data_IF_601412754802
#
_entry.id   IF_601412754802
#
_cell.length_a   1.000
_cell.length_b   1.000
_cell.length_c   1.000
_cell.angle_alpha   90.00
_cell.angle_beta   90.00
_cell.angle_gamma   90.00
#
_symmetry.space_group_name_H-M   'P 1'
#
loop_
_entity.id
_entity.type
_entity.pdbx_description
1 polymer ?
#
# COMPACT_ATOMS: atom_id res chain seq x y z
N UNK A 1 -1.60 28.61 3.39
CA UNK A 1 -0.80 28.19 2.46
C UNK A 1 -1.57 26.05 2.66
N UNK A 2 -2.27 25.60 1.62
CA UNK A 2 -3.47 24.39 1.60
C UNK A 2 -2.38 23.45 2.24
N UNK A 3 -3.22 22.68 4.12
CA UNK A 3 -2.51 21.70 4.11
C UNK A 3 -3.45 20.96 3.19
N UNK A 4 -2.40 19.97 2.52
CA UNK A 4 -3.32 18.71 1.96
C UNK A 4 -3.21 17.84 2.85
N UNK A 5 -4.76 17.74 3.20
CA UNK A 5 -4.47 16.40 3.71
C UNK A 5 -4.04 14.89 2.74
N UNK A 6 -2.93 14.33 3.04
CA UNK A 6 -2.81 12.96 2.60
C UNK A 6 -3.57 12.16 3.62
N UNK A 7 -4.33 11.39 3.02
CA UNK A 7 -4.97 10.49 3.74
C UNK A 7 -3.81 8.96 3.98
N UNK A 8 -3.79 8.69 5.65
CA UNK A 8 -3.19 7.71 5.68
C UNK A 8 -3.91 6.49 6.79
N UNK A 9 -3.27 5.69 7.04
CA UNK A 9 -3.78 4.46 7.83
C UNK A 9 -2.27 3.61 7.84
N UNK A 10 -2.39 2.91 9.64
CA UNK A 10 -1.48 2.65 10.02
C UNK A 10 -2.16 0.74 10.00
N UNK A 11 -1.34 -0.17 9.83
CA UNK A 11 -1.95 -1.28 10.19
C UNK A 11 -0.85 -2.14 10.99
N UNK A 12 -1.11 -2.89 11.53
CA UNK A 12 0.20 -4.26 12.14
C UNK A 12 0.16 -5.41 11.53
N UNK A 13 1.68 -5.46 11.02
CA UNK A 13 2.17 -6.92 10.16
C UNK A 13 2.27 -8.02 10.97
N UNK A 14 0.96 -8.71 10.77
CA UNK A 14 0.67 -10.26 11.90
C UNK A 14 1.14 -11.12 11.06
N UNK A 15 1.48 -12.32 11.84
CA UNK A 15 2.44 -13.52 10.56
C UNK A 15 1.45 -13.84 9.49
N UNK A 16 2.49 -14.51 8.38
CA UNK A 16 2.17 -14.26 7.21
C UNK A 16 1.61 -13.30 6.20
N UNK A 17 2.13 -11.97 6.85
CA UNK A 17 2.18 -10.95 6.47
C UNK A 17 2.83 -10.98 4.44
N UNK A 18 3.85 -11.53 4.53
CA UNK A 18 4.58 -11.70 3.41
C UNK A 18 3.68 -11.90 2.18
N UNK A 19 2.80 -12.77 2.75
CA UNK A 19 1.65 -13.22 1.26
C UNK A 19 0.96 -12.08 0.95
N UNK A 20 1.02 -10.93 1.56
CA UNK A 20 0.11 -9.46 1.47
C UNK A 20 -0.24 -8.76 2.43
N UNK A 21 -0.42 -7.73 2.37
CA UNK A 21 -1.28 -6.91 3.38
C UNK A 21 -2.68 -6.65 2.34
N UNK A 22 -3.38 -6.61 3.53
CA UNK A 22 -5.18 -6.28 3.29
C UNK A 22 -5.19 -4.36 3.30
N UNK A 23 -5.66 -3.71 2.55
CA UNK A 23 -6.17 -2.64 2.54
C UNK A 23 -7.16 -2.29 3.24
N UNK A 24 -7.54 -1.56 4.51
CA UNK A 24 -8.49 -1.43 5.66
C UNK A 24 -9.96 -0.61 4.56
N UNK A 25 -10.98 -1.51 4.58
CA UNK A 25 -12.32 -1.12 3.92
C UNK A 25 -12.49 0.23 3.49
N UNK A 26 -12.39 1.02 4.93
CA UNK A 26 -13.52 2.05 4.99
C UNK A 26 -12.14 3.23 4.31
N UNK A 27 -10.96 2.79 4.50
CA UNK A 27 -9.52 3.96 3.88
C UNK A 27 -9.90 3.30 2.02
N UNK A 28 -9.55 2.68 1.94
CA UNK A 28 -9.78 2.35 0.41
C UNK A 28 -11.16 2.54 -0.44
N UNK A 29 -12.22 2.23 0.09
CA UNK A 29 -13.58 2.51 -0.51
C UNK A 29 -13.44 4.44 -0.53
N UNK A 30 -12.79 5.13 0.38
CA UNK A 30 -13.10 6.85 0.29
C UNK A 30 -11.99 7.08 -0.26
N UNK A 31 -10.43 6.57 0.04
CA UNK A 31 -9.26 7.48 -1.19
C UNK A 31 -8.68 6.44 -1.95
N UNK A 32 -9.29 5.61 -2.68
CA UNK A 32 -8.70 4.68 -3.61
C UNK A 32 -9.63 4.02 -5.00
N UNK A 33 -10.48 3.50 -4.21
CA UNK A 33 -11.38 3.27 -4.93
C UNK A 33 -11.55 4.01 -6.30
N UNK A 34 -11.76 3.88 -7.32
CA UNK A 34 -12.19 4.80 -8.51
C UNK A 34 -11.27 5.74 -8.75
N UNK A 35 -10.55 6.19 -8.14
CA UNK A 35 -9.14 7.13 -8.31
C UNK A 35 -7.70 6.63 -8.64
N UNK A 36 -8.12 5.31 -9.13
CA UNK A 36 -6.65 4.64 -9.43
C UNK A 36 -6.65 3.72 -10.89
N UNK A 37 -6.11 4.30 -11.72
CA UNK A 37 -6.17 3.58 -13.43
C UNK A 37 -5.42 2.43 -13.15
N UNK A 38 -5.00 1.61 -12.77
CA UNK A 38 -4.73 -0.19 -12.93
C UNK A 38 -4.24 -0.81 -11.63
N UNK A 39 -3.70 -1.19 -11.77
CA UNK A 39 -3.02 -2.35 -9.96
C UNK A 39 -1.73 -2.37 -9.71
N UNK A 40 -0.86 -1.81 -10.55
CA UNK A 40 0.26 -1.45 -10.17
C UNK A 40 0.62 0.17 -9.51
N UNK A 41 1.12 -0.39 -8.53
CA UNK A 41 1.29 0.82 -7.20
C UNK A 41 3.07 0.96 -6.98
N UNK A 42 3.56 2.13 -6.89
CA UNK A 42 4.79 2.45 -6.18
C UNK A 42 5.06 2.12 -4.39
N UNK A 43 5.72 1.62 -3.91
CA UNK A 43 5.94 1.82 -2.76
C UNK A 43 7.60 2.74 -2.05
N UNK A 44 7.56 3.39 -1.44
CA UNK A 44 8.56 4.08 -1.16
C UNK A 44 8.65 3.91 0.41
N UNK A 45 10.12 3.47 0.71
CA UNK A 45 10.63 3.66 2.26
C UNK A 45 11.53 5.19 2.33
N UNK A 46 10.84 5.47 3.29
CA UNK A 46 11.45 6.93 3.93
C UNK A 46 12.85 6.57 4.95
N UNK A 47 12.73 5.45 4.65
CA UNK A 47 14.29 4.90 5.52
C UNK A 47 15.26 4.93 4.67
N UNK A 48 15.20 4.38 3.39
CA UNK A 48 16.30 4.17 2.78
C UNK A 48 16.08 4.20 1.58
N UNK A 49 15.27 5.20 1.22
CA UNK A 49 15.06 6.05 0.02
C UNK A 49 14.38 4.94 -1.51
N UNK A 50 14.40 3.59 -0.98
CA UNK A 50 14.13 2.73 -1.84
C UNK A 50 12.49 2.71 -2.38
N UNK A 51 12.69 1.85 -3.91
CA UNK A 51 11.24 2.20 -4.16
C UNK A 51 11.14 0.74 -4.88
N UNK A 52 9.57 -0.14 -4.42
CA UNK A 52 8.84 -1.15 -4.52
C UNK A 52 7.80 -1.17 -5.85
N UNK A 53 7.78 -1.79 -6.37
CA UNK A 53 6.33 -1.97 -7.60
C UNK A 53 5.92 -3.08 -6.98
N UNK A 54 4.49 -2.57 -6.36
CA UNK A 54 3.84 -3.84 -5.91
C UNK A 54 2.09 -4.14 -6.98
N UNK A 55 1.53 -5.06 -6.75
CA UNK A 55 0.49 -5.37 -7.53
C UNK A 55 -1.00 -5.17 -6.24
N UNK A 56 -1.32 -4.69 -6.65
CA UNK A 56 -2.70 -4.54 -6.11
C UNK A 56 -4.19 -5.64 -6.54
N UNK A 57 -4.36 -6.89 -5.70
CA UNK A 57 -5.30 -8.10 -6.32
C UNK A 57 -6.35 -7.14 -5.74
N UNK A 58 -7.74 -6.81 -6.09
CA UNK A 58 -8.77 -6.46 -5.15
C UNK A 58 -8.62 -5.15 -4.06
N UNK A 59 -8.37 -5.57 -2.54
CA UNK A 59 -7.73 -4.65 -1.68
C UNK A 59 -6.20 -4.84 -1.26
N UNK A 60 -6.35 -6.31 -1.90
CA UNK A 60 -4.45 -6.70 -1.17
C UNK A 60 -3.88 -6.07 -2.18
N UNK A 61 -2.17 -5.68 -1.23
CA UNK A 61 -0.87 -6.15 -2.27
C UNK A 61 -0.67 -7.18 -1.97
N UNK A 62 -0.28 -7.57 -3.12
CA UNK A 62 0.67 -8.75 -3.24
C UNK A 62 2.06 -9.28 -3.76
N UNK A 63 1.89 -9.27 -5.12
CA UNK A 63 3.41 -9.01 -6.05
C UNK A 63 4.33 -7.91 -5.12
N UNK A 64 5.72 -8.20 -5.40
CA UNK A 64 6.30 -6.99 -4.35
C UNK A 64 6.48 -6.36 -3.19
N UNK A 65 5.66 -7.28 -3.01
CA UNK A 65 5.07 -6.77 -1.08
C UNK A 65 6.04 -7.49 -0.26
N UNK A 66 6.67 -8.70 -0.52
CA UNK A 66 7.42 -9.34 0.60
C UNK A 66 8.69 -8.50 0.48
N UNK A 67 8.96 -8.24 -0.78
CA UNK A 67 10.15 -7.74 -0.93
C UNK A 67 10.40 -6.58 -0.33
N UNK A 68 9.15 -5.50 -0.52
CA UNK A 68 9.03 -4.11 0.53
C UNK A 68 9.35 -4.46 1.66
N UNK A 69 8.66 -5.96 2.59
CA UNK A 69 8.36 -5.72 4.00
C UNK A 69 10.08 -6.41 4.13
N UNK A 70 10.50 -6.98 3.91
CA UNK A 70 12.13 -7.69 4.39
C UNK A 70 13.07 -6.92 3.68
N UNK A 71 13.10 -6.43 3.06
CA UNK A 71 14.50 -4.97 2.56
C UNK A 71 14.62 -3.99 4.08
#
# INVERSE_FOLDING_TARGET
>A
MAHSHQPHFCQPLLPGFQTGLNIPISFFSRHIHGNTTGNRWTLRSDATDNTWEVLQEERRLTRGWKEFTEA
#
